data_IF_601016642643
#
_entry.id   IF_601016642643
#
_cell.length_a   1.000
_cell.length_b   1.000
_cell.length_c   1.000
_cell.angle_alpha   90.00
_cell.angle_beta   90.00
_cell.angle_gamma   90.00
#
_symmetry.space_group_name_H-M   'P 1'
#
loop_
_entity.id
_entity.type
_entity.pdbx_description
1 polymer ?
#
# COMPACT_ATOMS: atom_id res chain seq x y z
N UNK A 1 -5.11 -23.12 3.37
CA UNK A 1 -4.13 -21.74 4.12
C UNK A 1 -3.65 -21.48 2.96
N UNK A 2 -2.30 -22.12 2.55
CA UNK A 2 -1.60 -21.83 1.41
C UNK A 2 -1.95 -21.17 0.34
N UNK A 3 -3.69 -21.50 -0.46
CA UNK A 3 -4.17 -20.84 -1.69
C UNK A 3 -5.14 -19.62 -1.30
N UNK A 4 -5.49 -19.78 -0.21
CA UNK A 4 -5.53 -17.71 0.22
C UNK A 4 -4.70 -17.03 0.23
N UNK A 5 -3.69 -17.64 0.84
CA UNK A 5 -2.22 -16.66 1.40
C UNK A 5 -1.88 -16.27 -0.54
N UNK A 6 -1.83 -17.55 -1.20
CA UNK A 6 -1.39 -17.44 -3.02
C UNK A 6 -2.11 -15.81 -3.53
N UNK A 7 -3.77 -16.17 -3.32
CA UNK A 7 -4.42 -15.60 -3.93
C UNK A 7 -4.74 -13.88 -3.07
N UNK A 8 -4.21 -13.91 -1.79
CA UNK A 8 -4.20 -12.43 -1.18
C UNK A 8 -2.65 -11.97 -1.85
N UNK A 9 -1.89 -12.38 -2.03
CA UNK A 9 -0.31 -11.66 -2.15
C UNK A 9 -0.79 -11.43 -3.98
N UNK A 10 -1.72 -12.46 -4.89
CA UNK A 10 -1.79 -12.40 -6.39
C UNK A 10 -2.52 -10.85 -6.67
N UNK A 11 -3.20 -10.63 -5.23
CA UNK A 11 -4.44 -9.41 -5.46
C UNK A 11 -3.17 -7.98 -5.07
N UNK A 12 -2.43 -8.34 -4.15
CA UNK A 12 -1.46 -7.25 -3.93
C UNK A 12 -1.00 -6.83 -4.97
N UNK A 13 -0.23 -7.79 -6.05
CA UNK A 13 0.37 -7.23 -6.86
C UNK A 13 -0.14 -6.48 -8.33
N UNK A 14 -1.32 -7.17 -8.28
CA UNK A 14 -2.42 -6.27 -9.31
C UNK A 14 -2.80 -5.24 -9.03
N UNK A 15 -2.76 -5.10 -7.69
CA UNK A 15 -3.80 -3.38 -6.96
C UNK A 15 -2.00 -2.61 -7.04
N UNK A 16 -1.00 -3.14 -6.59
CA UNK A 16 -0.08 -2.32 -6.76
C UNK A 16 0.48 -1.89 -8.59
N UNK A 17 0.07 -2.60 -9.51
CA UNK A 17 0.24 -2.64 -10.81
C UNK A 17 -0.68 -1.68 -11.43
N UNK A 18 -1.86 -1.20 -10.70
CA UNK A 18 -3.00 -0.24 -11.67
C UNK A 18 -2.29 0.86 -11.50
N UNK A 19 -2.12 1.54 -10.89
CA UNK A 19 -1.57 2.95 -10.88
C UNK A 19 -0.32 3.26 -11.60
N UNK A 20 0.96 2.86 -11.93
CA UNK A 20 2.24 2.60 -12.67
C UNK A 20 1.34 2.30 -14.05
N UNK A 21 0.48 1.75 -13.88
CA UNK A 21 -0.04 1.53 -15.59
C UNK A 21 -1.11 1.95 -16.30
N UNK A 22 -2.10 2.94 -15.09
CA UNK A 22 -2.91 3.62 -15.96
C UNK A 22 -2.55 4.91 -16.02
N UNK A 23 -1.66 5.25 -14.93
CA UNK A 23 -1.17 7.13 -14.31
C UNK A 23 -0.31 7.21 -14.22
N UNK A 24 1.03 6.43 -14.92
CA UNK A 24 2.50 6.40 -14.57
C UNK A 24 3.00 7.94 -14.21
N UNK A 25 2.31 9.32 -14.75
CA UNK A 25 2.94 10.45 -14.07
C UNK A 25 2.74 10.50 -13.02
N UNK A 26 1.89 10.75 -12.66
CA UNK A 26 1.52 10.13 -11.04
C UNK A 26 1.70 9.73 -10.30
N UNK A 27 1.87 8.01 -10.82
CA UNK A 27 3.01 7.66 -9.66
C UNK A 27 4.18 8.32 -9.52
N UNK A 28 4.89 8.49 -10.53
CA UNK A 28 6.28 8.89 -10.66
C UNK A 28 6.33 10.15 -9.29
N UNK A 29 5.44 11.46 -9.19
CA UNK A 29 5.38 12.36 -8.85
C UNK A 29 5.28 12.12 -7.28
N UNK A 30 4.17 11.16 -6.65
CA UNK A 30 3.98 10.39 -4.88
C UNK A 30 5.04 9.83 -5.26
N UNK A 31 5.99 9.10 -5.81
CA UNK A 31 7.18 8.28 -5.61
C UNK A 31 8.08 9.24 -5.38
N UNK A 32 8.26 10.60 -6.26
CA UNK A 32 9.17 11.64 -5.92
C UNK A 32 8.97 12.11 -4.34
N UNK A 33 7.43 12.77 -3.85
CA UNK A 33 6.87 13.06 -2.85
C UNK A 33 8.07 12.29 -1.86
N UNK A 34 7.34 10.75 -1.82
CA UNK A 34 7.51 9.85 -0.49
C UNK A 34 9.20 10.16 -0.17
N UNK A 35 10.13 9.75 -1.49
CA UNK A 35 11.52 10.10 -1.31
C UNK A 35 12.34 11.37 -0.56
N UNK A 36 11.46 12.36 -0.90
CA UNK A 36 11.95 13.77 -0.22
C UNK A 36 11.19 13.59 1.20
N UNK A 37 10.36 12.91 1.90
CA UNK A 37 9.53 12.71 3.01
C UNK A 37 11.35 12.35 4.54
N UNK A 38 11.22 12.96 5.07
CA UNK A 38 12.06 12.52 6.49
C UNK A 38 11.45 11.07 6.85
N UNK A 39 12.48 10.11 7.45
CA UNK A 39 12.52 9.19 7.78
C UNK A 39 11.14 8.28 8.83
N UNK A 40 11.13 9.94 9.73
CA UNK A 40 10.10 10.32 10.89
C UNK A 40 8.32 10.10 10.04
N UNK A 41 8.93 10.66 8.99
CA UNK A 41 7.36 10.82 7.89
C UNK A 41 6.74 9.67 7.10
N UNK A 42 7.75 9.47 6.62
CA UNK A 42 7.38 7.57 6.05
C UNK A 42 7.17 6.61 7.34
N UNK A 43 7.72 6.81 8.39
CA UNK A 43 7.50 5.50 9.57
C UNK A 43 5.68 5.79 10.11
N UNK A 44 5.70 7.12 10.30
CA UNK A 44 4.02 7.83 10.40
C UNK A 44 3.26 7.29 9.43
N UNK A 45 3.53 7.48 8.28
CA UNK A 45 2.26 7.53 7.41
C UNK A 45 2.34 5.67 6.95
N UNK A 46 3.70 4.64 7.31
CA UNK A 46 3.28 3.60 7.21
C UNK A 46 2.37 3.02 8.66
N UNK A 47 2.54 3.60 10.03
CA UNK A 47 1.91 3.42 10.96
C UNK A 47 0.83 3.61 10.89
N UNK A 48 0.22 5.16 10.28
CA UNK A 48 -1.30 4.94 10.19
C UNK A 48 -1.71 4.00 9.16
N UNK A 49 -1.55 4.01 8.36
CA UNK A 49 -1.70 2.53 7.31
C UNK A 49 -1.92 1.34 8.08
N UNK A 50 -0.99 0.88 8.92
CA UNK A 50 -1.27 -0.55 9.52
C UNK A 50 -2.18 -0.44 10.42
N UNK A 51 -2.40 0.79 11.28
CA UNK A 51 -3.17 0.64 12.57
C UNK A 51 -4.93 0.68 11.57
N UNK A 52 -5.13 1.14 10.38
CA UNK A 52 -6.20 1.50 10.12
C UNK A 52 -6.53 0.45 9.08
N UNK A 53 -5.55 -0.62 8.23
CA UNK A 53 -5.37 -2.10 8.05
C UNK A 53 -6.22 -2.79 9.61
N UNK A 54 -5.84 -2.77 11.00
CA UNK A 54 -5.83 -3.25 11.60
C UNK A 54 -7.78 -3.67 11.91
N UNK A 55 -7.64 -2.22 12.27
CA UNK A 55 -9.21 -1.54 12.58
C UNK A 55 -9.93 -1.92 11.26
N UNK A 56 -9.82 -1.73 9.95
CA UNK A 56 -10.63 -2.48 9.14
C UNK A 56 -10.74 -4.11 9.04
N UNK A 57 -9.47 -4.76 9.58
CA UNK A 57 -10.02 -6.28 9.96
C UNK A 57 -10.92 -6.39 11.35
N UNK A 58 -10.55 -5.71 11.96
CA UNK A 58 -11.18 -5.58 12.93
C UNK A 58 -13.14 -6.02 12.75
N UNK A 59 -13.19 -4.75 12.43
CA UNK A 59 -14.60 -4.30 11.86
C UNK A 59 -15.62 -5.35 10.98
N UNK A 60 -14.37 -5.77 9.75
CA UNK A 60 -15.29 -6.80 9.08
C UNK A 60 -14.81 -8.19 9.29
N UNK A 61 -14.57 -8.60 10.86
CA UNK A 61 -14.49 -10.06 10.84
C UNK A 61 -14.89 -10.30 12.54
#
# INVERSE_FOLDING_TARGET
MSKMLLTAFALVLVIEGILPFLIPALWREAFRRLTEMSDGQVRFLGLSSMVAGVLLLYLVN
#
